data_IF_669653771084
#
_entry.id   IF_669653771084
#
_cell.length_a   1.000
_cell.length_b   1.000
_cell.length_c   1.000
_cell.angle_alpha   90.00
_cell.angle_beta   90.00
_cell.angle_gamma   90.00
#
_symmetry.space_group_name_H-M   'P 1'
#
loop_
_entity.id
_entity.type
_entity.pdbx_description
1 polymer ?
#
# COMPACT_ATOMS: atom_id res chain seq x y z
N UNK A 1 -8.18 -23.94 -10.11
CA UNK A 1 -7.11 -22.81 -10.34
C UNK A 1 -5.58 -23.48 -10.68
N UNK A 2 -4.63 -22.35 -11.63
CA UNK A 2 -3.52 -23.38 -11.11
C UNK A 2 -2.84 -22.57 -9.92
N UNK A 3 -1.66 -23.49 -9.41
CA UNK A 3 -0.96 -22.95 -8.32
C UNK A 3 -0.53 -21.67 -8.32
N UNK A 4 -0.13 -20.28 -7.54
CA UNK A 4 0.03 -19.01 -7.45
C UNK A 4 1.92 -19.49 -8.12
N UNK A 5 2.02 -18.60 -9.17
CA UNK A 5 3.53 -19.72 -9.22
C UNK A 5 4.52 -18.28 -8.43
N UNK A 6 4.91 -18.65 -7.24
CA UNK A 6 5.35 -17.40 -6.83
C UNK A 6 7.11 -17.11 -6.95
N UNK A 7 6.77 -15.31 -7.14
CA UNK A 7 8.34 -15.27 -7.73
C UNK A 7 9.59 -15.13 -7.21
N UNK A 8 10.47 -15.83 -7.66
CA UNK A 8 12.01 -16.68 -6.75
C UNK A 8 12.46 -14.98 -5.85
N UNK A 9 12.23 -14.37 -6.11
CA UNK A 9 12.51 -12.79 -5.18
C UNK A 9 12.36 -13.10 -3.72
N UNK A 10 10.86 -13.63 -3.64
CA UNK A 10 10.01 -13.64 -2.33
C UNK A 10 10.18 -15.43 -1.96
N UNK A 11 10.40 -15.88 -2.20
CA UNK A 11 10.74 -17.39 -1.90
C UNK A 11 11.20 -17.42 -0.15
N UNK A 12 12.41 -16.68 -0.28
CA UNK A 12 12.99 -17.07 1.08
C UNK A 12 12.26 -16.58 1.76
N UNK A 13 11.67 -15.60 2.09
CA UNK A 13 10.55 -14.40 2.70
C UNK A 13 9.58 -15.09 2.88
N UNK A 14 9.06 -15.46 1.69
CA UNK A 14 7.61 -16.92 2.26
C UNK A 14 8.06 -17.88 3.03
N UNK A 15 9.42 -18.56 3.10
CA UNK A 15 9.74 -19.38 3.82
C UNK A 15 9.70 -19.26 5.23
N UNK A 16 10.53 -18.05 5.78
CA UNK A 16 10.90 -17.90 6.97
C UNK A 16 9.59 -17.59 7.57
N UNK A 17 8.52 -17.14 6.79
CA UNK A 17 6.97 -16.68 7.88
C UNK A 17 6.08 -18.04 7.87
N UNK A 18 6.55 -19.08 6.68
CA UNK A 18 5.57 -20.48 6.51
C UNK A 18 6.61 -21.53 7.72
N UNK A 19 7.49 -21.25 7.99
CA UNK A 19 8.64 -22.16 8.80
C UNK A 19 8.46 -22.00 10.35
N UNK A 20 8.44 -20.37 10.39
CA UNK A 20 7.88 -19.83 12.07
C UNK A 20 6.43 -20.43 12.08
N UNK A 21 5.24 -20.23 11.79
CA UNK A 21 4.16 -20.39 11.93
C UNK A 21 4.08 -22.12 12.20
N UNK A 22 4.41 -22.50 11.33
CA UNK A 22 4.23 -24.15 11.14
C UNK A 22 5.25 -24.73 12.20
N UNK A 23 5.76 -24.34 12.93
CA UNK A 23 6.76 -24.53 14.04
C UNK A 23 6.43 -24.22 15.42
N UNK A 24 5.46 -23.13 15.57
CA UNK A 24 5.19 -22.56 16.69
C UNK A 24 3.35 -22.83 17.00
N UNK A 25 2.64 -23.60 15.88
CA UNK A 25 1.73 -24.05 15.63
C UNK A 25 0.67 -22.85 15.43
N UNK A 26 1.53 -21.87 14.71
CA UNK A 26 0.26 -20.48 14.21
C UNK A 26 -0.17 -20.90 12.80
N UNK A 27 -1.10 -20.10 12.32
CA UNK A 27 -1.82 -19.91 10.82
C UNK A 27 -0.45 -19.07 10.12
N UNK A 28 0.06 -19.14 9.28
CA UNK A 28 0.85 -18.21 8.04
C UNK A 28 0.02 -16.93 7.77
N UNK A 29 -0.99 -16.83 7.95
CA UNK A 29 -1.83 -15.98 7.19
C UNK A 29 -1.20 -14.91 8.53
N UNK A 30 -1.72 -15.03 9.31
CA UNK A 30 -1.92 -14.50 10.79
C UNK A 30 -0.52 -14.02 11.50
N UNK A 31 0.52 -15.09 10.98
CA UNK A 31 1.93 -14.44 10.99
C UNK A 31 2.36 -13.55 9.87
N UNK A 32 2.36 -13.31 8.81
CA UNK A 32 2.38 -12.36 7.53
C UNK A 32 1.68 -11.09 8.05
N UNK A 33 0.01 -11.06 8.88
CA UNK A 33 -0.65 -9.96 9.08
C UNK A 33 0.14 -9.20 10.65
N UNK A 34 0.68 -10.27 11.52
CA UNK A 34 1.72 -9.52 12.63
C UNK A 34 2.95 -8.91 11.99
N UNK A 35 3.32 -9.69 10.78
CA UNK A 35 4.91 -8.82 10.25
C UNK A 35 4.76 -7.75 9.66
N UNK A 36 3.14 -7.38 8.57
CA UNK A 36 2.79 -6.10 8.71
C UNK A 36 3.29 -5.40 10.00
N UNK A 37 2.20 -5.92 10.69
CA UNK A 37 2.31 -4.57 11.87
C UNK A 37 3.43 -4.06 12.65
N UNK A 38 4.43 -5.02 12.94
CA UNK A 38 5.67 -5.56 13.25
C UNK A 38 6.64 -4.20 12.43
N UNK A 39 6.58 -3.97 11.32
CA UNK A 39 7.13 -3.47 10.37
C UNK A 39 6.44 -2.04 10.66
N UNK A 40 5.34 -1.62 10.57
CA UNK A 40 4.45 -0.20 11.05
C UNK A 40 5.05 0.29 11.98
N UNK A 41 5.22 -0.88 12.80
CA UNK A 41 5.74 -0.48 14.66
C UNK A 41 6.85 -0.20 14.36
N UNK A 42 8.10 -0.73 13.58
CA UNK A 42 8.96 -0.39 13.63
C UNK A 42 9.41 0.97 12.84
N UNK A 43 8.57 1.55 12.24
CA UNK A 43 8.60 2.49 11.21
C UNK A 43 7.84 4.27 12.35
N UNK A 44 7.31 3.78 13.06
CA UNK A 44 6.48 4.44 13.93
C UNK A 44 6.81 4.91 15.22
N UNK A 45 8.12 5.90 14.74
CA UNK A 45 8.47 6.94 16.24
C UNK A 45 7.81 7.41 16.78
N UNK A 46 7.51 6.72 18.15
CA UNK A 46 6.88 7.12 19.39
C UNK A 46 5.48 6.43 19.83
N UNK A 47 5.39 5.23 18.77
CA UNK A 47 3.98 4.68 18.75
C UNK A 47 4.38 3.28 20.16
N UNK A 48 3.00 3.47 21.42
CA UNK A 48 3.31 2.56 22.14
C UNK A 48 3.22 0.86 21.75
N UNK A 49 3.24 0.01 22.55
CA UNK A 49 4.10 -1.17 22.26
C UNK A 49 2.83 -1.83 21.75
N UNK A 50 3.29 -2.76 20.74
CA UNK A 50 2.06 -3.29 19.95
C UNK A 50 0.95 -4.39 20.81
N UNK A 51 -0.26 -3.37 21.14
CA UNK A 51 -1.36 -4.16 21.73
C UNK A 51 -1.83 -5.76 21.00
N UNK A 52 -1.95 -6.77 22.06
CA UNK A 52 -2.04 -7.88 21.82
C UNK A 52 -1.23 -8.85 21.31
N UNK A 53 0.41 -8.47 21.49
CA UNK A 53 1.40 -8.91 20.43
C UNK A 53 2.11 -10.25 21.03
N UNK A 54 1.60 -11.49 20.91
CA UNK A 54 1.24 -12.77 21.32
C UNK A 54 2.74 -13.44 21.45
N UNK A 55 3.90 -12.63 20.98
CA UNK A 55 5.11 -13.40 20.71
C UNK A 55 5.70 -13.19 21.82
N UNK A 56 6.85 -14.35 22.50
CA UNK A 56 7.81 -14.26 23.28
C UNK A 56 8.99 -13.69 22.89
N UNK A 57 9.74 -12.98 23.58
CA UNK A 57 10.84 -12.30 23.61
C UNK A 57 12.00 -12.67 22.18
N UNK A 58 12.16 -14.79 22.98
CA UNK A 58 12.94 -14.94 21.63
C UNK A 58 12.28 -15.71 20.56
N UNK A 59 10.92 -15.54 20.35
CA UNK A 59 10.34 -15.56 18.61
C UNK A 59 10.29 -14.08 18.13
N UNK A 60 10.62 -13.27 18.91
CA UNK A 60 10.30 -11.63 18.09
C UNK A 60 12.12 -11.14 17.55
N UNK A 61 12.80 -12.21 17.87
CA UNK A 61 14.07 -12.77 17.04
C UNK A 61 13.76 -12.45 15.47
N UNK A 62 12.73 -13.60 15.24
CA UNK A 62 12.72 -13.70 13.91
C UNK A 62 11.69 -12.86 13.26
N UNK A 63 11.16 -12.00 13.67
CA UNK A 63 10.51 -11.08 13.02
C UNK A 63 11.60 -9.77 12.97
N UNK A 64 12.50 -9.96 13.48
CA UNK A 64 14.07 -9.10 13.03
C UNK A 64 14.29 -9.18 11.72
N UNK A 65 14.61 -10.98 12.08
CA UNK A 65 15.45 -11.82 10.85
C UNK A 65 14.06 -11.16 9.37
N UNK A 66 13.21 -11.34 9.79
CA UNK A 66 12.48 -11.27 8.61
C UNK A 66 12.62 -9.67 8.32
N UNK A 67 12.37 -8.82 9.24
CA UNK A 67 12.46 -7.40 8.50
C UNK A 67 14.14 -7.21 8.03
N UNK A 68 14.59 -7.61 8.46
CA UNK A 68 16.19 -7.96 7.87
C UNK A 68 15.97 -8.01 6.44
N UNK A 69 15.51 -9.34 6.31
CA UNK A 69 15.30 -9.76 5.22
C UNK A 69 14.75 -9.54 4.25
N UNK A 70 13.32 -8.98 4.15
CA UNK A 70 12.70 -8.10 3.40
C UNK A 70 13.26 -6.90 3.24
N UNK A 71 14.06 -6.04 4.03
CA UNK A 71 15.32 -4.87 3.41
C UNK A 71 15.69 -5.21 2.34
N UNK A 72 16.33 -5.82 2.64
CA UNK A 72 17.68 -6.25 2.12
C UNK A 72 16.90 -7.16 0.34
N UNK A 73 15.73 -7.50 0.34
CA UNK A 73 15.05 -7.98 -1.31
C UNK A 73 14.59 -6.49 -1.32
N UNK A 74 14.36 -5.69 -0.85
CA UNK A 74 13.38 -4.51 -1.57
C UNK A 74 14.88 -3.56 -1.90
N UNK A 75 16.14 -3.72 -1.14
CA UNK A 75 17.21 -2.67 -1.76
C UNK A 75 17.83 -3.59 -3.04
N UNK A 76 17.46 -4.91 -3.47
CA UNK A 76 17.69 -5.28 -4.75
C UNK A 76 17.47 -4.84 -5.89
N UNK A 77 15.62 -5.02 -5.24
CA UNK A 77 14.75 -5.37 -6.26
C UNK A 77 14.47 -3.51 -6.94
N UNK A 78 14.61 -2.51 -5.74
CA UNK A 78 14.33 -1.29 -6.54
C UNK A 78 15.71 -1.07 -6.97
N UNK A 79 17.20 -1.84 -7.13
CA UNK A 79 18.30 -0.68 -7.75
C UNK A 79 18.12 -0.44 -8.98
N UNK A 80 17.20 -1.28 -9.59
CA UNK A 80 16.75 -0.68 -11.20
C UNK A 80 16.11 0.54 -11.26
N UNK A 81 15.54 1.13 -10.65
CA UNK A 81 14.63 2.24 -10.58
C UNK A 81 13.44 1.90 -10.54
N UNK A 82 13.00 1.16 -10.92
CA UNK A 82 11.17 0.11 -10.83
C UNK A 82 11.05 0.58 -9.58
N UNK A 83 9.38 -0.34 -9.44
CA UNK A 83 8.91 -0.90 -8.61
C UNK A 83 8.70 -2.16 -8.19
N UNK A 84 8.35 -2.37 -7.18
CA UNK A 84 8.12 -4.04 -6.45
C UNK A 84 7.14 -4.54 -5.34
N UNK A 85 6.22 -5.18 -5.43
CA UNK A 85 4.93 -5.45 -4.51
C UNK A 85 5.36 -6.74 -3.83
N UNK A 86 6.64 -6.76 -2.84
CA UNK A 86 6.90 -7.98 -2.06
C UNK A 86 6.03 -8.35 -1.31
N UNK A 87 4.79 -7.60 -0.56
CA UNK A 87 3.85 -7.98 0.26
C UNK A 87 2.87 -8.40 -0.57
N UNK A 88 2.41 -7.86 -1.78
CA UNK A 88 1.29 -8.21 -2.46
C UNK A 88 1.60 -10.41 -3.23
N UNK A 89 3.11 -10.24 -3.47
CA UNK A 89 3.49 -11.81 -4.21
C UNK A 89 3.16 -12.46 -2.56
N UNK A 90 3.97 -11.94 -1.56
CA UNK A 90 3.77 -12.90 -0.28
C UNK A 90 2.55 -13.50 0.27
N UNK A 91 1.50 -12.61 0.16
CA UNK A 91 0.26 -12.76 0.58
C UNK A 91 -0.51 -13.72 -0.73
N UNK A 92 -0.28 -13.06 -2.04
CA UNK A 92 -0.58 -14.73 -3.07
C UNK A 92 0.17 -15.75 -2.69
N UNK A 93 1.16 -15.97 -2.60
CA UNK A 93 2.09 -17.34 -2.37
C UNK A 93 1.68 -17.94 -1.12
N UNK A 94 1.81 -17.10 0.33
CA UNK A 94 0.95 -17.76 1.38
C UNK A 94 -0.44 -18.49 0.83
N UNK A 95 -1.20 -17.60 0.82
CA UNK A 95 -2.72 -17.68 0.60
C UNK A 95 -2.96 -18.91 -0.35
N UNK A 96 -2.30 -19.11 -1.67
CA UNK A 96 -2.38 -20.12 -2.53
C UNK A 96 -1.95 -21.87 -1.68
N UNK A 97 -0.68 -21.79 -0.73
CA UNK A 97 -0.59 -22.67 -0.35
C UNK A 97 -1.25 -23.09 1.29
N UNK A 98 -2.00 -23.04 1.42
CA UNK A 98 -2.71 -22.81 2.49
C UNK A 98 -4.52 -23.42 1.58
N UNK A 99 -4.27 -23.10 0.88
CA UNK A 99 -6.01 -23.84 0.03
C UNK A 99 -6.66 -22.55 0.59
N UNK A 100 -6.72 -21.50 0.94
CA UNK A 100 -7.18 -20.73 1.15
C UNK A 100 -8.20 -19.80 0.25
N UNK A 101 -9.10 -19.13 -0.88
CA UNK A 101 -8.91 -18.43 -1.89
C UNK A 101 -9.43 -17.22 -1.01
N UNK A 102 -8.67 -16.42 -0.64
CA UNK A 102 -8.85 -14.96 0.17
C UNK A 102 -9.92 -14.23 -0.47
N UNK A 103 -10.92 -14.81 -0.11
CA UNK A 103 -12.10 -13.88 -1.04
C UNK A 103 -11.97 -13.08 -2.12
N UNK A 104 -11.82 -14.03 -3.28
CA UNK A 104 -11.40 -13.64 -4.43
C UNK A 104 -10.60 -12.16 -4.21
N UNK A 105 -9.73 -11.97 -3.88
CA UNK A 105 -8.90 -11.24 -3.69
C UNK A 105 -7.60 -11.23 -4.80
N UNK A 106 -7.67 -10.83 -6.22
CA UNK A 106 -6.41 -10.70 -7.22
C UNK A 106 -6.40 -9.84 -7.20
N UNK A 107 -4.61 -9.23 -7.01
CA UNK A 107 -4.07 -8.20 -7.07
C UNK A 107 -3.72 -8.17 -8.82
N UNK A 108 -4.10 -7.06 -9.47
CA UNK A 108 -3.18 -6.52 -10.72
C UNK A 108 -2.06 -7.18 -11.00
N UNK A 109 -2.05 -7.79 -12.27
CA UNK A 109 -0.48 -8.11 -12.27
C UNK A 109 0.03 -6.95 -13.00
N UNK A 110 1.61 -7.04 -12.31
CA UNK A 110 2.71 -6.15 -12.28
C UNK A 110 2.35 -4.97 -13.89
N UNK A 111 2.59 -5.85 -14.97
CA UNK A 111 2.41 -5.22 -16.75
C UNK A 111 1.21 -4.82 -16.63
N UNK A 112 -0.14 -4.78 -16.23
CA UNK A 112 -1.41 -4.17 -16.45
C UNK A 112 -1.17 -3.17 -15.81
N UNK A 113 -0.66 -2.77 -14.17
CA UNK A 113 -0.73 -1.97 -13.73
C UNK A 113 0.55 -0.91 -14.57
N UNK A 114 1.88 -1.34 -14.62
CA UNK A 114 2.54 -0.66 -15.51
C UNK A 114 1.28 0.21 -17.04
N UNK A 115 0.78 -0.90 -17.95
CA UNK A 115 0.04 -0.16 -18.84
C UNK A 115 -0.80 0.53 -18.53
N UNK A 116 -1.84 0.46 -17.41
CA UNK A 116 -3.02 0.94 -17.22
C UNK A 116 -1.78 2.54 -16.69
N UNK A 117 -0.93 2.93 -15.97
CA UNK A 117 -0.56 3.81 -16.09
C UNK A 117 -0.06 4.81 -17.08
N UNK A 118 0.82 3.69 -18.55
CA UNK A 118 1.15 4.61 -19.81
C UNK A 118 -0.22 4.73 -20.31
N UNK A 119 -1.09 4.17 -20.50
CA UNK A 119 -2.46 4.54 -20.72
C UNK A 119 -3.26 6.13 -20.51
N UNK A 120 -2.80 6.15 -18.85
CA UNK A 120 -3.87 7.69 -18.38
C UNK A 120 -2.89 8.41 -18.31
N UNK A 121 -1.28 8.27 -19.07
CA UNK A 121 -0.57 9.55 -18.80
C UNK A 121 -0.66 10.68 -20.06
N UNK A 122 -0.78 11.37 -19.71
CA UNK A 122 -1.20 12.63 -20.20
C UNK A 122 0.05 13.76 -21.37
N UNK A 123 1.29 12.62 -21.07
CA UNK A 123 2.70 13.30 -21.15
C UNK A 123 3.09 14.48 -20.61
N UNK A 124 2.06 15.30 -20.03
CA UNK A 124 2.53 15.97 -18.50
C UNK A 124 3.30 15.41 -17.36
N UNK A 125 4.49 16.41 -16.91
CA UNK A 125 4.98 15.74 -15.79
C UNK A 125 4.57 16.64 -14.83
N UNK A 126 3.17 16.42 -14.34
CA UNK A 126 2.38 17.07 -13.50
C UNK A 126 3.03 16.80 -12.06
N UNK A 127 3.27 17.27 -11.33
CA UNK A 127 3.60 17.47 -9.68
C UNK A 127 2.67 18.09 -9.01
N UNK A 128 2.88 17.54 -7.32
CA UNK A 128 1.85 18.00 -6.67
C UNK A 128 0.62 17.73 -6.49
N UNK A 129 -0.13 17.06 -7.48
CA UNK A 129 -1.43 16.19 -7.42
C UNK A 129 -1.46 15.15 -6.32
N UNK A 130 -2.90 15.36 -5.77
CA UNK A 130 -3.36 14.18 -4.96
C UNK A 130 -4.17 12.91 -6.03
N UNK A 131 -3.28 11.78 -6.06
CA UNK A 131 -3.91 10.62 -6.44
C UNK A 131 -4.36 9.67 -5.77
N UNK A 132 -5.86 9.76 -5.80
CA UNK A 132 -6.12 8.67 -5.18
C UNK A 132 -6.40 6.92 -6.52
N UNK A 133 -6.53 5.67 -5.33
CA UNK A 133 -6.82 4.67 -5.47
C UNK A 133 -7.95 4.28 -4.75
N UNK A 134 -9.07 4.26 -5.09
CA UNK A 134 -9.84 3.73 -3.67
C UNK A 134 -10.10 2.27 -3.55
N UNK A 135 -9.50 1.44 -4.16
CA UNK A 135 -9.61 0.07 -4.03
C UNK A 135 -8.27 -0.53 -4.11
N UNK A 136 -7.52 0.19 -3.36
CA UNK A 136 -5.80 0.19 -3.92
C UNK A 136 -5.03 -1.22 -3.51
N UNK A 137 -5.80 -2.69 -2.78
CA UNK A 137 -5.34 -3.57 -2.63
C UNK A 137 -4.08 -3.65 -2.10
N UNK A 138 -3.06 -4.19 -2.50
CA UNK A 138 -1.70 -3.93 -2.10
C UNK A 138 -0.54 -2.54 -2.59
N UNK A 139 -1.44 -2.25 -3.40
CA UNK A 139 -0.89 -0.93 -3.47
C UNK A 139 -0.52 -0.26 -5.06
N UNK A 140 -0.48 -1.56 -6.09
CA UNK A 140 0.62 -1.86 -7.12
C UNK A 140 0.65 -0.70 -8.18
N UNK A 141 -1.03 -0.39 -8.11
CA UNK A 141 -1.24 0.56 -8.97
C UNK A 141 -0.96 1.76 -9.12
N UNK A 142 -0.87 2.47 -7.56
CA UNK A 142 -0.02 3.57 -6.72
C UNK A 142 1.71 3.53 -6.79
N UNK A 143 2.09 2.34 -6.90
CA UNK A 143 3.41 2.25 -7.27
C UNK A 143 3.96 2.13 -8.80
N UNK A 144 3.37 2.23 -9.31
CA UNK A 144 3.38 1.90 -10.49
C UNK A 144 3.32 3.17 -11.11
N UNK A 145 2.22 4.31 -10.89
CA UNK A 145 2.07 5.47 -10.98
C UNK A 145 3.30 6.31 -9.96
N UNK A 146 3.60 6.18 -9.07
CA UNK A 146 4.75 6.90 -8.34
C UNK A 146 6.23 7.03 -9.33
N UNK A 147 6.40 5.22 -9.54
CA UNK A 147 8.10 5.59 -10.30
C UNK A 147 8.03 6.30 -11.59
N UNK A 148 6.77 6.87 -12.40
CA UNK A 148 6.63 7.28 -13.14
C UNK A 148 6.60 8.98 -12.83
N UNK A 149 6.28 8.98 -12.01
CA UNK A 149 5.40 10.68 -11.66
C UNK A 149 5.89 11.22 -10.33
N UNK A 150 7.09 11.59 -9.77
CA UNK A 150 7.61 11.59 -8.78
C UNK A 150 6.75 13.15 -8.24
N UNK A 151 6.59 12.96 -7.14
CA UNK A 151 6.21 14.30 -6.36
C UNK A 151 4.97 14.88 -6.19
N UNK A 152 4.20 13.76 -6.31
CA UNK A 152 2.90 13.28 -6.24
C UNK A 152 2.45 13.01 -4.62
N UNK A 153 1.00 13.69 -3.72
CA UNK A 153 0.39 13.26 -2.97
C UNK A 153 0.11 12.04 -3.06
N UNK A 154 -0.11 10.49 -2.61
CA UNK A 154 -0.73 9.31 -3.09
C UNK A 154 -2.03 9.21 -2.07
N UNK A 155 -3.33 8.90 -2.27
CA UNK A 155 -4.40 8.20 -1.34
C UNK A 155 -4.85 6.56 -2.02
N UNK A 156 -4.39 6.25 -1.14
CA UNK A 156 -4.84 4.52 -1.04
C UNK A 156 -6.09 4.58 0.17
N UNK A 157 -6.95 3.79 -0.51
CA UNK A 157 -8.40 3.15 0.13
C UNK A 157 -8.63 1.75 -0.06
N UNK A 158 -9.00 1.05 0.97
CA UNK A 158 -9.12 -0.01 0.67
C UNK A 158 -10.17 -0.64 2.11
N UNK A 159 -11.24 -1.15 1.87
CA UNK A 159 -12.19 -2.18 2.61
C UNK A 159 -11.37 -3.13 3.22
N UNK A 160 -10.50 -3.39 2.81
CA UNK A 160 -9.18 -4.74 3.57
C UNK A 160 -8.28 -4.57 4.00
N UNK A 161 -8.31 -4.58 5.63
CA UNK A 161 -7.32 -4.26 6.44
C UNK A 161 -5.78 -4.69 6.09
N UNK A 162 -5.99 -5.94 5.66
CA UNK A 162 -4.84 -6.58 4.99
C UNK A 162 -4.31 -5.83 4.06
N UNK A 163 -4.80 -5.40 3.17
CA UNK A 163 -4.95 -4.57 1.83
C UNK A 163 -4.17 -3.10 2.27
N UNK A 164 -4.45 -2.57 2.73
CA UNK A 164 -4.12 -1.18 3.72
C UNK A 164 -3.23 -1.80 4.19
N UNK A 165 -2.74 -2.31 5.05
CA UNK A 165 -1.04 -2.81 6.00
C UNK A 165 -0.42 -3.15 5.06
N UNK A 166 -0.58 -3.72 3.94
CA UNK A 166 0.62 -3.99 3.13
C UNK A 166 0.87 -3.16 1.83
N UNK A 167 -0.15 -1.94 1.82
CA UNK A 167 0.16 -0.76 1.07
C UNK A 167 0.76 0.44 2.15
N UNK A 168 0.37 0.22 3.05
CA UNK A 168 1.12 0.78 4.16
C UNK A 168 2.81 0.69 4.05
N UNK A 169 3.20 -0.45 3.82
CA UNK A 169 4.29 -1.05 4.10
C UNK A 169 5.36 -0.53 2.72
N UNK A 170 4.40 -0.98 1.68
CA UNK A 170 5.40 -0.87 -0.19
C UNK A 170 5.28 0.52 -0.45
N UNK A 171 4.26 1.83 -0.03
CA UNK A 171 5.06 3.35 -0.16
C UNK A 171 5.36 3.93 1.15
N UNK A 172 6.05 2.92 2.56
CA UNK A 172 7.41 3.47 3.09
C UNK A 172 8.60 2.96 2.17
N UNK A 173 8.46 1.92 1.52
CA UNK A 173 9.96 1.70 1.23
C UNK A 173 10.14 2.03 -0.18
N UNK A 174 9.05 2.33 -0.98
CA UNK A 174 9.27 3.20 -2.44
C UNK A 174 9.56 4.29 -2.21
N UNK A 175 9.64 5.09 -0.83
CA UNK A 175 9.67 6.37 -0.84
C UNK A 175 8.38 7.51 -1.09
N UNK A 176 7.26 6.85 -1.24
CA UNK A 176 5.91 7.27 -1.58
C UNK A 176 5.48 7.87 -0.46
N UNK A 177 5.06 9.30 -0.61
CA UNK A 177 4.27 10.54 0.52
C UNK A 177 2.67 10.07 0.25
N UNK A 178 2.11 10.01 1.09
CA UNK A 178 0.42 10.18 1.34
C UNK A 178 0.06 9.01 2.61
N UNK A 179 -0.88 8.78 2.26
CA UNK A 179 -1.79 8.30 3.23
C UNK A 179 -2.66 6.94 2.91
N UNK A 180 -2.81 6.25 3.63
CA UNK A 180 -3.67 4.99 3.33
C UNK A 180 -4.79 5.14 4.14
N UNK A 181 -5.89 4.97 3.91
CA UNK A 181 -6.87 4.67 4.59
C UNK A 181 -8.01 3.34 4.94
N UNK A 182 -7.91 3.08 5.73
CA UNK A 182 -9.15 1.39 6.06
C UNK A 182 -10.65 2.50 6.12
N UNK A 183 -11.68 1.81 4.93
CA UNK A 183 -12.60 2.36 4.89
C UNK A 183 -13.46 1.77 3.95
N UNK A 184 -14.75 1.72 3.63
CA UNK A 184 -15.35 1.23 2.35
C UNK A 184 -15.67 2.43 1.41
N UNK A 185 -14.76 2.60 0.66
CA UNK A 185 -15.05 3.92 -0.21
C UNK A 185 -16.40 4.66 -0.89
N UNK A 186 -16.91 3.04 -0.72
CA UNK A 186 -18.89 3.94 -0.68
C UNK A 186 -19.69 4.51 0.32
N UNK A 187 -19.20 4.40 1.22
CA UNK A 187 -19.21 4.67 2.38
C UNK A 187 -18.17 5.51 3.56
N UNK A 188 -17.74 6.43 2.98
CA UNK A 188 -16.60 6.83 3.11
C UNK A 188 -17.05 7.59 4.48
N UNK A 189 -18.15 7.81 5.04
CA UNK A 189 -18.01 8.25 6.51
C UNK A 189 -17.39 7.40 7.79
N UNK A 190 -17.81 6.17 7.42
CA UNK A 190 -17.40 4.75 8.20
C UNK A 190 -15.65 4.71 8.21
N UNK A 191 -14.94 5.85 8.45
CA UNK A 191 -13.43 5.86 8.73
C UNK A 191 -13.43 4.55 9.91
N UNK A 192 -12.21 3.57 9.70
CA UNK A 192 -12.18 2.75 10.97
C UNK A 192 -10.71 2.39 10.99
N UNK A 193 -9.69 3.32 10.41
CA UNK A 193 -8.13 3.10 10.46
C UNK A 193 -7.38 4.07 9.24
N UNK A 194 -6.44 4.47 9.85
CA UNK A 194 -5.80 5.59 8.92
C UNK A 194 -4.48 5.71 9.22
N UNK A 195 -3.07 5.71 7.62
CA UNK A 195 -2.65 5.62 8.20
C UNK A 195 -1.68 7.07 6.90
N UNK A 196 -0.43 8.08 8.05
CA UNK A 196 0.09 8.53 6.99
C UNK A 196 1.78 7.98 6.87
N UNK A 197 2.07 7.92 5.82
CA UNK A 197 3.41 7.47 5.20
C UNK A 197 4.52 8.19 4.44
N UNK A 198 5.79 8.72 5.50
CA UNK A 198 6.37 9.53 4.55
C UNK A 198 6.07 10.65 5.10
N UNK A 199 5.11 11.51 5.64
CA UNK A 199 5.07 12.74 5.59
C UNK A 199 6.17 13.81 6.15
N UNK A 200 7.06 12.70 6.59
CA UNK A 200 8.45 14.18 6.86
C UNK A 200 9.47 13.80 5.98
N UNK A 201 9.37 12.76 5.03
CA UNK A 201 10.87 12.33 4.23
C UNK A 201 11.23 13.23 3.57
N UNK A 202 10.67 14.24 2.75
CA UNK A 202 11.43 15.51 2.58
C UNK A 202 11.86 16.41 3.51
N UNK A 203 12.23 16.39 4.39
CA UNK A 203 12.15 17.61 5.52
C UNK A 203 13.16 16.47 6.39
N UNK A 204 13.18 15.17 6.57
CA UNK A 204 13.92 15.19 7.72
C UNK A 204 15.11 13.34 6.92
N UNK A 205 14.40 12.91 5.68
CA UNK A 205 15.38 12.07 4.84
C UNK A 205 14.87 11.20 5.46
N UNK A 206 14.03 10.69 6.48
CA UNK A 206 13.92 9.42 7.05
C UNK A 206 12.63 8.92 6.76
N UNK A 207 12.44 7.67 6.44
CA UNK A 207 10.77 7.10 6.45
C UNK A 207 10.10 6.84 7.31
N UNK A 208 8.79 7.44 7.41
CA UNK A 208 8.22 7.41 8.89
C UNK A 208 6.76 7.10 8.54
N UNK A 209 6.04 6.34 9.19
CA UNK A 209 4.97 5.95 9.38
C UNK A 209 3.89 6.64 10.97
N UNK A 210 3.08 7.15 10.67
CA UNK A 210 2.35 7.54 11.95
C UNK A 210 0.34 7.14 11.60
N UNK A 211 -0.07 7.17 12.65
CA UNK A 211 -1.47 7.23 12.97
C UNK A 211 -2.43 7.74 12.01
N UNK A 212 -3.36 8.05 11.28
CA UNK A 212 -3.98 9.02 10.79
C UNK A 212 -5.37 9.32 12.20
N UNK A 213 -5.22 10.58 12.47
CA UNK A 213 -6.31 10.76 13.16
C UNK A 213 -8.11 11.40 12.27
N UNK A 214 -9.30 10.87 13.27
CA UNK A 214 -10.30 11.31 12.51
C UNK A 214 -10.94 12.27 12.01
N UNK A 215 -9.98 13.39 12.71
CA UNK A 215 -10.03 14.81 12.24
C UNK A 215 -9.09 14.66 11.42
N UNK A 216 -7.92 14.18 11.09
CA UNK A 216 -6.97 14.51 9.41
C UNK A 216 -8.08 13.74 8.37
N UNK A 217 -8.14 12.45 8.81
CA UNK A 217 -9.01 11.88 7.77
C UNK A 217 -10.22 12.98 7.09
N UNK A 218 -11.21 13.36 7.63
CA UNK A 218 -12.50 14.50 7.46
C UNK A 218 -11.74 15.82 7.05
N UNK A 219 -10.70 15.99 7.12
CA UNK A 219 -9.90 17.42 6.34
C UNK A 219 -8.81 16.77 5.06
N UNK A 220 -8.45 15.71 4.90
CA UNK A 220 -8.08 15.22 3.53
C UNK A 220 -8.90 14.53 2.64
N UNK A 221 -10.29 13.83 3.26
CA UNK A 221 -11.60 14.03 2.79
C UNK A 221 -12.07 15.09 1.73
N UNK A 222 -12.51 16.65 2.76
CA UNK A 222 -13.03 17.51 2.17
C UNK A 222 -11.35 18.39 1.41
N UNK A 223 -10.64 18.40 0.93
CA UNK A 223 -9.65 17.91 0.54
C UNK A 223 -10.04 18.08 -1.24
N UNK A 224 -10.38 16.68 -1.06
CA UNK A 224 -10.45 15.59 -2.22
C UNK A 224 -11.65 15.98 -2.96
N UNK A 225 -12.68 16.34 -2.43
CA UNK A 225 -14.09 16.98 -2.79
C UNK A 225 -14.34 18.11 -3.19
N UNK A 226 -13.68 18.83 -2.79
CA UNK A 226 -12.80 20.32 -3.25
C UNK A 226 -12.18 20.79 -4.70
N UNK A 227 -10.83 19.35 -4.81
CA UNK A 227 -10.55 19.25 -5.53
C UNK A 227 -11.17 18.95 -6.98
N UNK A 228 -12.20 17.51 -6.96
CA UNK A 228 -12.93 17.24 -7.99
C UNK A 228 -14.04 18.00 -8.30
N UNK A 229 -14.55 18.95 -7.47
CA UNK A 229 -15.83 19.65 -7.82
C UNK A 229 -14.86 20.96 -8.62
N UNK A 230 -13.68 21.36 -8.07
CA UNK A 230 -12.97 22.63 -9.05
C UNK A 230 -12.50 21.82 -10.47
N UNK A 231 -12.35 20.81 -10.33
CA UNK A 231 -11.84 20.13 -11.62
C UNK A 231 -12.97 19.72 -12.38
N UNK A 232 -14.34 19.35 -11.92
CA UNK A 232 -15.33 19.64 -12.92
C UNK A 232 -16.51 20.81 -13.10
N UNK A 233 -15.99 21.81 -12.31
CA UNK A 233 -16.22 23.35 -13.20
C UNK A 233 -15.65 24.09 -14.07
N UNK A 234 -14.07 23.34 -14.65
CA UNK A 234 -13.46 23.72 -14.87
C UNK A 234 -13.74 23.27 -16.47
N UNK A 235 -13.93 21.58 -16.42
CA UNK A 235 -14.36 20.86 -17.71
C UNK A 235 -15.42 21.58 -18.06
N UNK A 236 -16.75 21.75 -17.06
CA UNK A 236 -17.66 22.72 -18.00
C UNK A 236 -17.44 23.81 -18.37
N UNK A 237 -16.58 24.48 -18.07
CA UNK A 237 -16.25 25.96 -18.86
C UNK A 237 -15.32 25.54 -19.92
N UNK A 238 -15.04 24.36 -20.16
CA UNK A 238 -13.72 23.91 -21.34
C UNK A 238 -14.80 23.43 -22.29
N UNK A 239 -16.37 22.90 -22.13
CA UNK A 239 -16.98 22.52 -23.57
C UNK A 239 -17.91 23.68 -23.76
N UNK A 240 -17.63 23.87 -25.23
CA UNK A 240 -18.34 25.20 -25.55
C UNK A 240 -19.45 24.65 -25.82
N UNK A 241 -20.49 25.91 -25.59
CA UNK A 241 -22.07 25.19 -25.53
C UNK A 241 -22.50 24.82 -27.38
N UNK A 242 -23.40 23.05 -26.70
CA UNK A 242 -23.62 22.70 -27.99
C UNK A 242 -24.85 23.50 -28.51
N UNK A 243 -25.46 24.25 -27.90
CA UNK A 243 -26.15 24.94 -28.28
C UNK A 243 -26.39 25.87 -29.33
N UNK A 244 -25.45 25.89 -30.56
CA UNK A 244 -25.43 26.46 -31.92
C UNK A 244 -25.02 25.65 -33.24
N UNK A 245 -26.21 24.97 -33.36
CA UNK A 245 -26.22 24.25 -34.49
C UNK A 245 -26.97 24.52 -35.43
N UNK A 246 -26.93 25.34 -36.51
CA UNK A 246 -28.46 25.57 -37.46
C UNK A 246 -29.14 24.50 -37.39
#
# INVERSE_FOLDING_TARGET
MAPYNTPQAIRLLEKMICDFAYSNGYDPISVFNDFLRYVIHGFSPGAPPLMDWKYKRQQNRHFMEMLTGWIRLMQRELQSGGWFDAFGDLFMAISSKIGRQVNGQFFTPPDICDLMVLCTDSGETATGKRICDPTCGSGRLLLAYHVRHLGNYLVAEDVNRTCCLMTVCNMLVHGCIGEVIHHDSLFPENFMDGWMVNHTLTQTGIPTIRRMSKEEYRTSRNMSVDLLRKRKEKLRQMQPDKKQLP
#
